data_IF_836911940415
#
_entry.id   IF_836911940415
#
_cell.length_a   1.000
_cell.length_b   1.000
_cell.length_c   1.000
_cell.angle_alpha   90.00
_cell.angle_beta   90.00
_cell.angle_gamma   90.00
#
_symmetry.space_group_name_H-M   'P 1'
#
loop_
_entity.id
_entity.type
_entity.pdbx_description
1 polymer ?
#
# COMPACT_ATOMS: atom_id res chain seq x y z
N UNK A 1 -34.28 -7.69 12.47
CA UNK A 1 -34.29 -6.87 13.82
C UNK A 1 -33.36 -6.59 14.41
N UNK A 2 -33.29 -4.97 14.32
CA UNK A 2 -32.02 -4.33 15.15
C UNK A 2 -32.20 -4.44 16.49
N UNK A 3 -30.90 -4.59 17.08
CA UNK A 3 -31.17 -4.97 18.32
C UNK A 3 -29.89 -3.61 18.99
N UNK A 4 -30.48 -2.57 19.29
CA UNK A 4 -29.70 -1.64 19.80
C UNK A 4 -29.95 -2.18 21.39
N UNK A 5 -28.76 -2.16 21.90
CA UNK A 5 -29.40 -2.16 23.64
C UNK A 5 -29.00 -1.20 24.30
N UNK A 6 -29.88 -0.39 24.90
CA UNK A 6 -29.32 0.93 25.27
C UNK A 6 -29.52 0.49 26.84
N UNK A 7 -28.52 0.92 27.18
CA UNK A 7 -27.98 0.72 28.50
C UNK A 7 -27.77 2.03 28.92
N UNK A 8 -28.61 2.57 29.70
CA UNK A 8 -28.84 4.19 30.34
C UNK A 8 -27.91 4.27 31.51
N UNK A 9 -27.28 5.32 31.95
CA UNK A 9 -26.15 6.20 32.22
C UNK A 9 -25.07 5.94 31.93
N UNK A 10 -24.58 6.64 31.09
CA UNK A 10 -22.87 7.91 31.86
C UNK A 10 -22.23 6.98 30.31
N UNK A 11 -22.26 6.89 29.01
CA UNK A 11 -21.04 6.39 27.93
C UNK A 11 -21.63 6.72 26.43
N UNK A 12 -21.36 7.80 26.14
CA UNK A 12 -21.54 7.91 24.68
C UNK A 12 -20.22 7.49 23.98
N UNK A 13 -20.05 5.89 23.50
CA UNK A 13 -18.79 5.30 23.43
C UNK A 13 -19.78 3.86 23.16
N UNK A 14 -19.68 3.18 21.54
CA UNK A 14 -19.02 3.11 20.68
C UNK A 14 -19.79 2.52 19.47
N UNK A 15 -20.44 2.72 18.81
CA UNK A 15 -20.98 2.45 17.50
C UNK A 15 -19.86 2.76 16.35
N UNK A 16 -18.81 4.39 16.55
CA UNK A 16 -18.17 4.43 15.20
C UNK A 16 -16.91 3.57 15.54
N UNK A 17 -16.67 2.81 16.83
CA UNK A 17 -15.33 1.77 17.08
C UNK A 17 -15.92 0.72 16.25
N UNK A 18 -16.68 -0.20 16.25
CA UNK A 18 -16.68 -1.43 15.32
C UNK A 18 -16.47 -1.38 14.04
N UNK A 19 -17.01 -0.14 13.40
CA UNK A 19 -17.30 -0.22 11.84
C UNK A 19 -15.93 0.17 11.77
N UNK A 20 -15.08 1.32 12.01
CA UNK A 20 -13.59 1.56 11.84
C UNK A 20 -12.89 0.20 11.71
N UNK A 21 -13.10 -1.03 13.24
CA UNK A 21 -12.54 -1.93 12.89
C UNK A 21 -12.42 -2.96 11.93
N UNK A 22 -14.06 -3.28 11.62
CA UNK A 22 -14.28 -4.03 10.73
C UNK A 22 -13.69 -3.72 9.29
N UNK A 23 -13.88 -2.17 8.79
CA UNK A 23 -13.39 -1.82 7.86
C UNK A 23 -11.28 -1.47 7.94
N UNK A 24 -10.86 -1.54 8.74
CA UNK A 24 -9.53 -1.75 9.06
C UNK A 24 -8.82 -3.55 8.74
N UNK A 25 -9.72 -4.16 9.45
CA UNK A 25 -9.37 -5.51 9.51
C UNK A 25 -9.88 -6.06 7.72
N UNK A 26 -10.73 -5.70 7.14
CA UNK A 26 -11.23 -5.98 5.90
C UNK A 26 -10.16 -5.24 4.56
N UNK A 27 -9.36 -3.91 4.96
CA UNK A 27 -8.14 -3.25 4.35
C UNK A 27 -7.36 -4.46 4.88
N UNK A 28 -6.61 -4.54 5.81
CA UNK A 28 -5.38 -5.21 6.17
C UNK A 28 -5.44 -6.68 5.42
N UNK A 29 -6.88 -7.46 5.68
CA UNK A 29 -6.67 -8.63 4.98
C UNK A 29 -6.87 -8.87 3.28
N UNK A 30 -7.19 -7.53 2.51
CA UNK A 30 -6.79 -7.19 1.19
C UNK A 30 -5.38 -6.54 0.81
N UNK A 31 -4.71 -6.08 1.85
CA UNK A 31 -3.29 -6.09 1.61
C UNK A 31 -2.94 -7.11 1.78
N UNK A 32 -3.02 -7.69 2.76
CA UNK A 32 -2.08 -9.30 2.59
C UNK A 32 -2.00 -10.05 1.61
N UNK A 33 -3.43 -10.10 1.26
CA UNK A 33 -3.89 -10.55 -0.28
C UNK A 33 -2.90 -10.28 -1.52
N UNK A 34 -3.06 -8.64 -1.29
CA UNK A 34 -1.86 -7.98 -2.18
C UNK A 34 -0.02 -8.69 -2.15
N UNK A 35 0.08 -8.68 -0.59
CA UNK A 35 1.67 -8.62 -0.98
C UNK A 35 1.80 -10.31 -0.85
N UNK A 36 0.79 -11.15 -0.58
CA UNK A 36 1.42 -12.93 -0.38
C UNK A 36 0.46 -13.62 -1.42
N UNK A 37 -0.22 -13.10 -2.13
CA UNK A 37 -0.99 -13.81 -3.55
C UNK A 37 -0.32 -13.85 -4.60
N UNK A 38 0.67 -15.12 -5.00
CA UNK A 38 1.27 -15.02 -6.49
C UNK A 38 0.68 -15.10 -7.65
N UNK A 39 -0.51 -15.21 -7.75
CA UNK A 39 -1.53 -15.07 -8.46
C UNK A 39 -1.65 -13.52 -9.14
N UNK A 40 -1.28 -12.76 -8.71
CA UNK A 40 -1.70 -10.71 -8.58
C UNK A 40 0.08 -10.71 -9.12
N UNK A 41 1.14 -11.34 -9.27
CA UNK A 41 2.48 -10.74 -9.52
C UNK A 41 2.46 -11.44 -10.86
N UNK A 42 3.07 -10.77 -11.98
CA UNK A 42 3.08 -10.81 -13.47
C UNK A 42 4.37 -12.19 -13.75
N UNK A 43 3.28 -12.88 -14.18
CA UNK A 43 4.50 -14.23 -14.22
C UNK A 43 4.84 -14.34 -15.44
N UNK A 44 4.89 -13.45 -16.54
CA UNK A 44 5.83 -13.56 -17.85
C UNK A 44 7.27 -12.44 -17.15
N UNK A 45 7.27 -11.78 -16.09
CA UNK A 45 8.22 -10.71 -15.63
C UNK A 45 9.21 -11.22 -14.78
N UNK A 46 8.27 -12.34 -14.00
CA UNK A 46 9.58 -12.92 -12.68
C UNK A 46 11.14 -13.62 -13.20
N UNK A 47 11.13 -13.89 -14.57
CA UNK A 47 12.22 -14.46 -14.86
C UNK A 47 13.03 -13.99 -15.48
N UNK A 48 13.48 -12.57 -15.31
CA UNK A 48 13.91 -11.61 -15.80
C UNK A 48 15.07 -10.90 -14.93
N UNK A 49 14.72 -11.16 -13.42
CA UNK A 49 15.04 -10.19 -12.38
C UNK A 49 15.51 -10.88 -11.11
N UNK A 50 16.72 -10.54 -10.41
CA UNK A 50 16.08 -11.33 -9.36
C UNK A 50 15.56 -10.64 -8.00
N UNK A 51 15.16 -11.92 -7.66
CA UNK A 51 14.09 -12.39 -6.10
C UNK A 51 14.12 -10.89 -5.50
N UNK A 52 15.33 -11.01 -5.05
CA UNK A 52 15.00 -9.56 -4.06
C UNK A 52 14.65 -8.21 -4.53
N UNK A 53 15.09 -7.63 -5.74
CA UNK A 53 14.63 -6.72 -6.03
C UNK A 53 13.40 -6.64 -6.68
N UNK A 54 13.10 -7.92 -7.26
CA UNK A 54 11.48 -7.84 -7.62
C UNK A 54 10.29 -8.08 -6.43
N UNK A 55 10.33 -8.37 -5.30
CA UNK A 55 9.87 -8.31 -3.86
C UNK A 55 10.60 -7.13 -3.43
N UNK A 56 11.12 -6.73 -3.33
CA UNK A 56 11.23 -4.82 -2.70
C UNK A 56 10.56 -3.88 -4.12
N UNK A 57 10.07 -4.12 -5.10
CA UNK A 57 9.66 -3.41 -6.08
C UNK A 57 8.00 -3.44 -5.95
N UNK A 58 7.55 -4.78 -5.44
CA UNK A 58 6.34 -4.83 -5.08
C UNK A 58 5.63 -4.60 -3.96
N UNK A 59 7.06 -4.49 -2.93
CA UNK A 59 6.72 -4.25 -1.37
C UNK A 59 6.33 -2.50 -1.94
N UNK A 60 7.30 -1.93 -2.39
CA UNK A 60 7.61 -0.25 -2.84
C UNK A 60 5.95 -0.21 -2.99
N UNK A 61 5.91 -0.59 -4.44
CA UNK A 61 4.61 -0.70 -5.45
C UNK A 61 3.56 -0.67 -4.43
N UNK A 62 3.25 -1.67 -3.38
CA UNK A 62 1.83 -1.58 -2.34
C UNK A 62 1.78 -0.67 -1.84
N UNK A 63 2.92 -0.16 -0.66
CA UNK A 63 3.19 0.98 -0.22
C UNK A 63 2.74 2.55 -1.14
N UNK A 64 3.25 2.45 -2.06
CA UNK A 64 3.03 3.79 -2.99
C UNK A 64 1.21 3.95 -3.42
N UNK A 65 1.05 2.44 -3.68
CA UNK A 65 -0.61 2.36 -4.17
C UNK A 65 -1.56 2.54 -2.69
N UNK A 66 -1.13 2.69 -1.39
CA UNK A 66 -1.62 2.88 -0.39
C UNK A 66 -1.33 4.57 0.00
N UNK A 67 -0.14 4.97 0.13
CA UNK A 67 0.16 6.33 0.27
C UNK A 67 -0.53 7.21 -0.43
N UNK A 68 -1.07 6.98 -1.89
CA UNK A 68 -1.68 7.50 -2.54
C UNK A 68 -3.05 7.67 -2.32
N UNK A 69 -4.17 6.31 -1.68
CA UNK A 69 -4.96 7.05 -1.29
C UNK A 69 -4.84 8.10 0.19
N UNK A 70 -3.82 8.25 0.39
CA UNK A 70 -3.76 9.60 1.53
C UNK A 70 -2.97 10.61 1.32
N UNK A 71 -2.89 10.96 0.02
CA UNK A 71 -2.13 12.02 -0.69
C UNK A 71 -1.01 12.21 -0.32
N UNK A 72 -0.21 11.22 -0.28
CA UNK A 72 1.00 10.54 0.40
C UNK A 72 1.97 10.22 -1.27
N UNK A 73 3.08 10.69 -1.36
CA UNK A 73 3.71 10.19 -2.86
C UNK A 73 5.25 9.64 -1.86
N UNK A 74 4.77 8.15 -2.02
CA UNK A 74 5.78 7.07 -1.42
C UNK A 74 6.95 6.71 -2.78
N UNK A 75 6.24 6.78 -3.96
CA UNK A 75 7.14 6.81 -4.97
C UNK A 75 8.11 7.39 -5.38
N UNK A 76 8.15 9.04 -4.83
CA UNK A 76 9.15 9.97 -4.99
C UNK A 76 10.22 9.21 -4.16
N UNK A 77 10.15 8.91 -2.68
CA UNK A 77 10.64 8.69 -1.34
C UNK A 77 11.52 7.44 -1.52
N UNK A 78 11.12 6.26 -1.82
CA UNK A 78 11.29 5.27 -2.33
C UNK A 78 11.39 4.29 -3.32
N UNK A 79 10.59 4.58 -4.15
CA UNK A 79 11.22 3.61 -5.26
C UNK A 79 11.69 4.81 -6.80
N UNK A 80 12.15 6.48 -6.71
CA UNK A 80 12.83 6.69 -7.45
C UNK A 80 14.01 6.49 -7.32
N UNK A 81 14.51 6.81 -5.85
CA UNK A 81 16.04 6.55 -5.35
C UNK A 81 16.33 5.08 -5.72
N UNK A 82 15.55 3.85 -5.81
CA UNK A 82 15.95 2.61 -6.24
C UNK A 82 15.87 2.92 -7.54
N UNK A 83 15.10 3.09 -8.23
CA UNK A 83 15.54 2.48 -9.90
C UNK A 83 16.44 3.40 -10.09
N UNK A 84 17.18 4.98 -9.70
CA UNK A 84 18.33 5.20 -9.89
C UNK A 84 19.79 4.68 -9.47
N UNK A 85 19.40 3.87 -8.28
CA UNK A 85 20.56 3.51 -7.75
C UNK A 85 20.56 2.00 -8.81
N UNK A 86 19.73 1.52 -9.25
CA UNK A 86 19.75 0.34 -10.17
C UNK A 86 20.08 0.59 -11.27
N UNK A 87 19.52 1.27 -11.94
CA UNK A 87 19.96 2.03 -13.58
C UNK A 87 21.49 2.50 -13.26
N UNK A 88 22.21 3.07 -12.62
CA UNK A 88 23.79 3.25 -12.16
C UNK A 88 24.53 2.26 -11.84
N UNK A 89 23.82 1.27 -11.36
CA UNK A 89 24.83 0.39 -11.11
C UNK A 89 25.06 -0.71 -12.25
N UNK A 90 24.74 -0.77 -13.78
CA UNK A 90 25.56 -0.93 -14.54
C UNK A 90 25.37 -2.85 -14.70
N UNK A 91 24.35 -3.29 -13.78
CA UNK A 91 24.11 -4.75 -13.18
C UNK A 91 22.48 -5.03 -13.90
N UNK A 92 22.23 -4.14 -14.36
CA UNK A 92 20.89 -4.46 -14.54
C UNK A 92 20.57 -3.89 -16.12
N UNK A 93 19.88 -4.44 -17.34
CA UNK A 93 19.72 -4.05 -18.02
C UNK A 93 18.31 -3.44 -18.56
N UNK A 94 17.69 -2.56 -19.45
CA UNK A 94 17.09 -1.84 -20.04
C UNK A 94 15.82 -2.60 -19.59
N UNK A 95 15.70 -3.85 -20.07
CA UNK A 95 14.46 -4.74 -20.06
C UNK A 95 14.14 -5.50 -18.57
N UNK A 96 15.35 -5.37 -17.67
CA UNK A 96 15.30 -5.97 -16.49
C UNK A 96 14.60 -4.80 -15.35
N UNK A 97 15.00 -3.31 -16.09
CA UNK A 97 14.38 -2.01 -15.52
C UNK A 97 13.38 -1.43 -15.59
N UNK A 98 12.56 -2.03 -17.15
CA UNK A 98 11.51 -2.07 -17.23
C UNK A 98 10.59 -2.96 -16.69
N UNK A 99 10.94 -4.25 -16.47
CA UNK A 99 10.39 -5.19 -16.32
C UNK A 99 9.90 -4.70 -14.53
N UNK A 100 11.06 -4.20 -14.04
CA UNK A 100 10.45 -3.75 -12.03
C UNK A 100 9.71 -2.44 -12.20
N UNK A 101 9.81 -1.95 -13.22
CA UNK A 101 8.95 -0.70 -13.46
C UNK A 101 7.48 -1.01 -13.66
N UNK A 102 6.97 -2.19 -14.50
CA UNK A 102 6.08 -3.00 -14.34
C UNK A 102 5.48 -3.40 -13.31
N UNK A 103 6.52 -4.15 -12.62
CA UNK A 103 6.32 -5.06 -11.63
C UNK A 103 5.54 -3.91 -10.39
N UNK A 104 6.28 -2.85 -10.01
CA UNK A 104 6.23 -1.66 -9.15
C UNK A 104 4.70 -1.15 -9.53
N UNK A 105 4.20 -0.97 -11.08
CA UNK A 105 3.01 -0.17 -11.09
C UNK A 105 1.70 -1.34 -11.05
N UNK A 106 2.11 -2.55 -11.31
CA UNK A 106 1.47 -4.09 -10.72
C UNK A 106 0.98 -3.84 -9.20
N UNK A 107 2.06 -3.92 -8.72
CA UNK A 107 1.24 -3.90 -7.03
C UNK A 107 0.56 -2.76 -6.44
N UNK A 108 1.06 -1.26 -7.29
CA UNK A 108 0.56 -0.08 -6.84
C UNK A 108 -0.82 0.07 -6.96
N UNK A 109 -1.42 -0.50 -8.42
CA UNK A 109 -2.54 -0.63 -8.80
C UNK A 109 -3.44 -1.19 -8.01
N UNK A 110 -3.04 -2.66 -7.47
CA UNK A 110 -3.82 -3.72 -6.54
C UNK A 110 -3.90 -3.10 -5.32
N UNK A 111 -2.99 -2.52 -4.69
CA UNK A 111 -3.21 -1.73 -3.87
C UNK A 111 -3.71 -0.59 -3.51
N UNK A 112 -4.05 0.12 -4.69
CA UNK A 112 -4.56 1.46 -4.60
C UNK A 112 -6.02 0.98 -5.15
N UNK A 113 -6.58 -0.11 -5.73
CA UNK A 113 -7.97 -0.83 -5.43
C UNK A 113 -8.48 -1.17 -4.46
N UNK A 114 -7.73 -1.86 -3.31
CA UNK A 114 -7.73 -2.55 -2.65
C UNK A 114 -8.26 -1.25 -1.31
N UNK A 115 -7.36 -0.02 -0.91
CA UNK A 115 -7.85 0.92 -0.53
C UNK A 115 -9.19 1.44 -1.11
N UNK A 116 -9.36 2.16 -2.11
CA UNK A 116 -10.93 2.68 -2.69
C UNK A 116 -11.80 1.27 -2.62
N UNK A 117 -11.33 0.25 -2.20
CA UNK A 117 -12.57 -0.80 -2.34
C UNK A 117 -13.10 -0.94 -0.39
N UNK A 118 -11.89 -0.44 0.41
CA UNK A 118 -12.03 -1.26 1.70
C UNK A 118 -11.51 -0.02 2.75
N UNK A 119 -12.42 1.72 2.44
CA UNK A 119 -12.33 2.16 2.91
C UNK A 119 -10.88 3.82 3.04
N UNK A 120 -10.30 3.73 2.09
CA UNK A 120 -9.77 5.01 1.68
C UNK A 120 -8.39 5.04 2.69
N UNK A 121 -8.44 6.20 2.86
CA UNK A 121 -7.36 6.56 3.83
C UNK A 121 -7.75 6.58 5.36
N UNK A 122 -7.84 5.60 5.99
CA UNK A 122 -7.56 5.55 7.50
C UNK A 122 -6.36 5.74 8.56
N UNK A 123 -7.25 6.32 9.67
CA UNK A 123 -6.14 6.60 10.63
C UNK A 123 -4.93 5.50 10.72
N UNK A 124 -5.72 4.29 10.83
CA UNK A 124 -4.66 2.86 10.89
C UNK A 124 -3.97 2.98 10.06
N UNK A 125 -4.34 3.15 8.64
CA UNK A 125 -3.68 2.68 7.33
C UNK A 125 -2.24 4.14 7.46
N UNK A 126 -2.47 5.26 7.99
CA UNK A 126 -1.60 6.16 8.18
C UNK A 126 -0.63 5.95 9.07
N UNK A 127 -0.68 4.84 10.43
CA UNK A 127 0.21 4.59 10.84
C UNK A 127 0.84 3.45 10.52
N UNK A 128 0.06 2.43 9.96
CA UNK A 128 0.86 1.45 8.92
C UNK A 128 1.75 2.07 8.43
N UNK A 129 1.54 2.72 7.65
CA UNK A 129 2.60 3.71 6.91
C UNK A 129 3.32 4.41 7.08
N UNK A 130 3.34 5.14 8.17
CA UNK A 130 4.49 5.54 9.16
C UNK A 130 5.48 4.61 10.05
N UNK A 131 4.98 3.21 10.45
CA UNK A 131 5.96 2.17 11.15
C UNK A 131 6.82 1.76 9.82
N UNK A 132 6.21 1.92 8.87
CA UNK A 132 6.96 1.16 7.85
C UNK A 132 8.09 1.89 6.80
N UNK A 133 8.34 3.21 7.69
CA UNK A 133 9.50 4.28 7.53
C UNK A 133 9.30 5.81 6.82
N UNK A 134 7.74 5.87 6.33
CA UNK A 134 7.34 6.85 5.99
C UNK A 134 7.05 8.34 7.25
N UNK A 135 8.17 8.97 7.18
CA UNK A 135 8.15 10.40 7.94
C UNK A 135 8.32 11.38 6.95
N UNK A 136 7.25 11.43 6.33
CA UNK A 136 7.05 12.85 5.61
C UNK A 136 6.20 13.16 5.99
N UNK A 137 6.12 14.85 6.45
CA UNK A 137 4.82 15.95 6.63
C UNK A 137 3.93 15.97 5.40
N UNK A 138 2.59 15.72 5.96
CA UNK A 138 1.82 15.98 4.86
C UNK A 138 1.19 16.88 5.70
N UNK A 139 1.46 18.51 5.27
CA UNK A 139 0.46 19.42 4.63
C UNK A 139 0.06 18.88 3.44
N UNK A 140 -1.15 18.80 3.17
CA UNK A 140 -1.89 18.53 2.21
C UNK A 140 -1.44 18.89 1.09
N UNK A 141 -1.47 18.32 0.15
CA UNK A 141 -0.97 18.75 -1.51
C UNK A 141 -2.43 19.76 -2.11
N UNK A 142 -2.21 21.08 -1.82
CA UNK A 142 -3.27 22.18 -1.95
C UNK A 142 -2.65 22.53 -3.49
N UNK A 143 -3.70 21.67 -4.19
CA UNK A 143 -4.05 21.82 -5.37
C UNK A 143 -4.69 23.41 -5.77
#
# INVERSE_FOLDING_TARGET
MRGCVLLLAGTIASCSGMAAQDEWTHLQSAIDGVLHEPARRPAELATVMPEDLRDAAWVIGVESGLARSCGLDWRAERYAPMMAIAASSGIFDTRQLDGLSTWHAAAQAAAEEAARTHGGCSPQLRAWLGARGLHGNTEPVTG
#
